data_IF_146960183497
#
_entry.id   IF_146960183497
#
_cell.length_a   1.000
_cell.length_b   1.000
_cell.length_c   1.000
_cell.angle_alpha   90.00
_cell.angle_beta   90.00
_cell.angle_gamma   90.00
#
_symmetry.space_group_name_H-M   'P 1'
#
loop_
_entity.id
_entity.type
_entity.pdbx_description
1 polymer ?
#
# COMPACT_ATOMS: atom_id res chain seq x y z
N UNK A 1 -2.96 -13.74 56.93
CA UNK A 1 -3.45 -12.83 58.60
C UNK A 1 -3.62 -14.21 59.30
N UNK A 2 -2.35 -14.90 60.20
CA UNK A 2 -2.73 -15.40 60.91
C UNK A 2 -3.23 -15.22 62.26
N UNK A 3 -3.75 -15.50 63.14
CA UNK A 3 -3.98 -15.31 64.20
C UNK A 3 -2.64 -16.11 65.88
N UNK A 4 -1.82 -15.47 65.72
CA UNK A 4 -0.78 -15.70 66.45
C UNK A 4 -1.55 -15.23 68.36
N UNK A 5 -0.98 -16.30 69.34
CA UNK A 5 -1.20 -15.95 70.55
C UNK A 5 -2.66 -15.57 71.42
N UNK A 6 -2.98 -16.90 72.44
CA UNK A 6 -3.87 -16.48 73.35
C UNK A 6 -3.84 -17.75 74.47
N UNK A 7 -2.34 -18.61 75.06
CA UNK A 7 -2.07 -19.20 76.00
C UNK A 7 -0.82 -19.10 76.33
N UNK A 8 -1.20 -17.59 77.85
CA UNK A 8 -0.07 -17.64 78.55
C UNK A 8 -0.89 -18.15 79.62
N UNK A 9 -0.30 -18.68 80.90
CA UNK A 9 -0.64 -18.42 82.39
C UNK A 9 -1.44 -19.33 82.82
N UNK A 10 -1.47 -20.56 83.45
CA UNK A 10 -1.99 -20.38 84.75
C UNK A 10 -0.92 -21.70 85.40
N UNK A 11 0.18 -21.43 85.85
CA UNK A 11 0.85 -22.30 86.71
C UNK A 11 1.54 -21.24 87.88
N UNK A 12 0.80 -21.69 88.54
CA UNK A 12 1.18 -21.07 89.66
C UNK A 12 0.15 -21.72 91.16
N UNK A 13 0.71 -21.75 92.26
CA UNK A 13 0.45 -22.67 93.60
C UNK A 13 0.57 -24.25 93.40
N UNK A 14 0.60 -24.63 94.16
CA UNK A 14 2.01 -24.73 95.17
C UNK A 14 1.01 -24.69 96.47
N UNK A 15 0.79 -26.26 97.15
CA UNK A 15 0.70 -26.18 98.61
C UNK A 15 0.58 -27.52 98.90
N UNK A 16 1.16 -27.90 98.96
CA UNK A 16 1.68 -28.11 100.93
C UNK A 16 0.75 -29.05 101.03
N UNK A 17 0.68 -30.25 101.55
CA UNK A 17 0.33 -31.23 102.35
C UNK A 17 0.64 -33.06 102.16
N UNK A 18 1.85 -33.06 102.89
CA UNK A 18 1.56 -34.66 103.27
C UNK A 18 1.24 -34.73 104.21
N UNK A 19 0.32 -35.57 104.25
CA UNK A 19 -0.01 -36.40 105.52
C UNK A 19 1.03 -37.90 105.51
N UNK A 20 1.99 -38.13 106.58
CA UNK A 20 2.75 -38.70 107.38
C UNK A 20 2.01 -40.16 107.27
N UNK A 21 2.01 -41.24 106.97
CA UNK A 21 1.45 -42.61 107.53
C UNK A 21 1.75 -43.09 108.77
N UNK A 22 1.60 -43.41 110.29
CA UNK A 22 1.82 -44.00 111.23
C UNK A 22 1.83 -45.26 111.10
N UNK A 23 2.94 -46.08 111.45
CA UNK A 23 2.73 -47.60 110.99
C UNK A 23 2.56 -48.35 112.32
N UNK A 24 1.37 -48.98 111.96
CA UNK A 24 1.07 -49.83 112.97
C UNK A 24 -0.01 -51.39 112.55
N UNK A 25 0.46 -52.08 113.10
CA UNK A 25 -0.55 -53.56 112.52
C UNK A 25 -0.04 -54.88 112.38
N UNK A 26 1.19 -55.21 112.47
CA UNK A 26 1.78 -56.70 112.26
C UNK A 26 0.39 -57.66 111.59
N UNK A 27 0.05 -58.12 110.30
CA UNK A 27 -0.99 -59.37 110.44
C UNK A 27 0.24 -60.27 109.13
N UNK A 28 0.32 -61.27 109.61
CA UNK A 28 1.48 -62.13 109.44
C UNK A 28 1.01 -62.35 107.39
N UNK A 29 1.21 -61.84 107.04
CA UNK A 29 0.98 -62.38 105.56
C UNK A 29 2.06 -63.72 105.01
N UNK A 30 1.05 -64.34 104.84
CA UNK A 30 1.91 -65.84 104.01
C UNK A 30 2.98 -65.35 102.89
N UNK A 31 4.33 -65.12 102.86
CA UNK A 31 4.78 -65.17 101.90
C UNK A 31 4.50 -65.28 100.09
N UNK A 32 3.70 -66.56 100.32
CA UNK A 32 3.26 -66.59 98.71
C UNK A 32 2.77 -65.89 98.23
N UNK A 33 1.44 -64.72 98.98
CA UNK A 33 0.76 -64.02 98.22
C UNK A 33 1.48 -62.96 97.52
N UNK A 34 2.96 -62.39 98.21
CA UNK A 34 3.28 -61.31 97.82
C UNK A 34 3.99 -61.32 96.94
N UNK A 35 4.59 -62.50 96.69
CA UNK A 35 4.91 -63.45 95.34
C UNK A 35 4.71 -63.07 94.14
N UNK A 36 3.32 -63.94 94.38
CA UNK A 36 2.21 -63.93 93.53
C UNK A 36 1.85 -62.57 93.27
N UNK A 37 1.61 -61.80 93.88
CA UNK A 37 0.90 -60.13 93.40
C UNK A 37 2.82 -59.06 92.74
N UNK A 38 3.54 -59.55 93.26
CA UNK A 38 4.69 -58.83 92.53
C UNK A 38 5.12 -59.59 91.13
N UNK A 39 4.50 -60.60 90.73
CA UNK A 39 4.52 -61.38 89.46
C UNK A 39 3.57 -60.82 88.77
N UNK A 40 2.42 -60.97 89.28
CA UNK A 40 0.91 -60.17 88.25
C UNK A 40 1.47 -58.84 88.30
N UNK A 41 1.67 -58.21 88.79
CA UNK A 41 2.39 -56.77 88.69
C UNK A 41 3.24 -56.51 87.20
N UNK A 42 4.24 -57.99 87.61
CA UNK A 42 5.31 -57.14 86.32
C UNK A 42 4.82 -57.55 85.04
N UNK A 43 4.34 -58.70 84.90
CA UNK A 43 3.38 -59.39 83.83
C UNK A 43 2.45 -58.04 83.78
N UNK A 44 1.50 -57.26 84.49
CA UNK A 44 0.69 -56.25 83.90
C UNK A 44 1.55 -55.00 83.51
N UNK A 45 2.82 -54.69 84.18
CA UNK A 45 3.63 -54.11 83.10
C UNK A 45 4.33 -54.53 82.25
N UNK A 46 4.62 -55.51 82.03
CA UNK A 46 4.64 -55.87 80.48
C UNK A 46 3.85 -55.54 79.89
N UNK A 47 2.63 -56.10 79.84
CA UNK A 47 1.68 -55.86 78.75
C UNK A 47 0.69 -54.24 78.74
N UNK A 48 1.10 -53.53 80.05
CA UNK A 48 1.20 -52.05 79.40
C UNK A 48 2.53 -51.64 78.53
N UNK A 49 3.45 -52.08 78.57
CA UNK A 49 4.26 -51.55 78.08
C UNK A 49 4.39 -52.35 76.43
N UNK A 50 3.88 -53.34 76.19
CA UNK A 50 3.52 -54.04 74.80
C UNK A 50 2.26 -53.31 74.27
N UNK A 51 0.81 -52.83 74.97
CA UNK A 51 -0.09 -51.84 74.28
C UNK A 51 0.37 -50.59 74.49
N UNK A 52 1.14 -49.90 74.90
CA UNK A 52 2.13 -48.69 74.67
C UNK A 52 2.75 -49.04 73.66
N UNK A 53 3.93 -49.70 73.05
CA UNK A 53 4.44 -49.70 71.92
C UNK A 53 3.68 -50.39 70.80
N UNK A 54 2.66 -50.68 70.55
CA UNK A 54 1.74 -51.08 69.72
C UNK A 54 1.05 -49.55 69.37
N UNK A 55 0.19 -48.91 70.37
CA UNK A 55 -0.18 -47.94 70.01
C UNK A 55 0.88 -46.42 69.44
N UNK A 56 2.09 -46.54 70.02
CA UNK A 56 2.99 -45.56 69.41
C UNK A 56 3.45 -46.14 67.89
N UNK A 57 3.75 -47.43 67.56
CA UNK A 57 3.43 -47.82 66.11
C UNK A 57 2.48 -48.12 65.30
N UNK A 58 1.20 -47.96 65.71
CA UNK A 58 -0.21 -47.14 65.19
C UNK A 58 -0.01 -45.89 64.63
N UNK A 59 0.72 -45.18 65.44
CA UNK A 59 0.32 -43.57 65.57
C UNK A 59 1.65 -43.31 64.38
N UNK A 60 2.86 -43.55 64.54
CA UNK A 60 4.21 -43.77 63.51
C UNK A 60 3.35 -44.28 62.25
N UNK A 61 2.22 -45.47 61.55
CA UNK A 61 1.91 -46.19 60.79
C UNK A 61 0.90 -44.68 60.39
N UNK A 62 -0.50 -44.55 60.98
CA UNK A 62 -0.92 -43.03 60.95
C UNK A 62 -0.34 -41.80 60.36
N UNK A 63 0.76 -41.74 61.11
CA UNK A 63 1.60 -40.42 60.26
C UNK A 63 2.51 -40.74 59.07
N UNK A 64 2.84 -42.03 59.23
CA UNK A 64 3.02 -42.24 57.83
C UNK A 64 2.28 -42.17 56.19
N UNK A 65 0.93 -42.84 56.57
CA UNK A 65 -0.22 -42.97 55.54
C UNK A 65 -0.47 -41.88 55.29
N UNK A 66 -0.61 -40.83 56.08
CA UNK A 66 -0.82 -39.31 56.46
C UNK A 66 0.26 -38.49 55.30
N UNK A 67 1.66 -38.41 55.78
CA UNK A 67 2.36 -38.32 54.69
C UNK A 67 2.84 -38.64 53.44
N UNK A 68 1.78 -39.82 53.10
CA UNK A 68 1.77 -40.75 51.99
C UNK A 68 0.75 -40.13 51.43
N UNK A 69 -0.27 -40.08 52.21
CA UNK A 69 -1.73 -39.30 51.12
C UNK A 69 -1.28 -37.78 50.80
N UNK A 70 -0.52 -36.86 51.68
CA UNK A 70 -0.18 -36.00 51.41
C UNK A 70 0.52 -35.50 50.04
N UNK A 71 1.65 -36.54 50.13
CA UNK A 71 2.57 -36.76 48.21
C UNK A 71 1.70 -36.73 47.26
N UNK A 72 0.31 -38.07 47.43
CA UNK A 72 0.04 -37.95 46.33
C UNK A 72 -1.04 -37.09 46.01
N UNK A 73 -1.90 -36.68 46.76
CA UNK A 73 -2.69 -35.55 46.75
C UNK A 73 -2.00 -33.89 46.18
N UNK A 74 -0.49 -33.70 46.70
CA UNK A 74 0.42 -32.43 45.72
C UNK A 74 0.63 -33.31 44.24
N UNK A 75 1.20 -34.40 44.41
CA UNK A 75 1.24 -34.83 42.41
C UNK A 75 0.24 -35.27 41.85
N UNK A 76 -0.75 -35.18 42.26
CA UNK A 76 -2.22 -34.83 41.69
C UNK A 76 -2.75 -33.27 41.50
N UNK A 77 -2.34 -32.75 42.24
CA UNK A 77 -2.47 -31.44 41.91
C UNK A 77 -1.50 -30.70 40.73
N UNK A 78 0.27 -31.14 40.98
CA UNK A 78 0.73 -30.68 40.06
C UNK A 78 0.30 -31.54 38.43
N UNK A 79 -0.31 -32.48 38.53
CA UNK A 79 -0.58 -33.01 36.98
C UNK A 79 -1.85 -32.27 36.32
N UNK A 80 -2.79 -31.99 37.51
CA UNK A 80 -4.19 -30.99 37.49
C UNK A 80 -3.82 -29.44 36.53
N UNK A 81 -2.65 -28.96 37.27
CA UNK A 81 -2.34 -28.02 36.70
C UNK A 81 -1.37 -27.75 35.46
N UNK A 82 -0.70 -29.07 35.33
CA UNK A 82 0.11 -29.15 34.41
C UNK A 82 -1.01 -29.16 32.89
N UNK A 83 -1.96 -30.05 32.87
CA UNK A 83 -2.87 -30.42 31.93
C UNK A 83 -3.71 -28.88 31.83
N UNK A 84 -4.10 -28.28 32.72
CA UNK A 84 -4.72 -27.03 32.75
C UNK A 84 -3.70 -25.46 31.63
N UNK A 85 -2.19 -26.15 32.53
CA UNK A 85 -1.49 -25.04 31.38
C UNK A 85 -1.68 -25.36 29.81
N UNK A 86 -1.13 -27.22 29.62
CA UNK A 86 -1.08 -27.62 28.06
C UNK A 86 -2.68 -27.05 27.36
N UNK A 87 -3.65 -26.96 28.06
CA UNK A 87 -5.02 -26.96 27.63
C UNK A 87 -5.31 -25.41 27.10
N UNK A 88 -4.69 -24.31 28.04
CA UNK A 88 -4.40 -23.22 28.19
C UNK A 88 -3.91 -22.49 26.81
N UNK A 89 -2.27 -23.39 26.24
CA UNK A 89 -1.98 -23.12 25.34
C UNK A 89 -2.11 -23.72 24.18
N UNK A 90 -3.35 -24.66 24.12
CA UNK A 90 -3.97 -25.26 23.10
C UNK A 90 -4.58 -24.43 22.89
N UNK A 91 -5.56 -23.56 23.47
CA UNK A 91 -6.70 -22.38 23.21
C UNK A 91 -6.05 -21.22 22.36
N UNK A 92 -4.83 -20.67 22.99
CA UNK A 92 -3.90 -19.64 22.56
C UNK A 92 -3.69 -20.11 21.13
N UNK A 93 -3.07 -21.59 20.50
CA UNK A 93 -2.80 -21.69 19.69
C UNK A 93 -3.94 -21.74 18.25
N UNK A 94 -5.15 -21.98 19.00
CA UNK A 94 -6.63 -22.51 18.46
C UNK A 94 -6.96 -20.45 17.94
N UNK A 95 -7.04 -19.75 18.81
CA UNK A 95 -7.06 -18.77 19.05
C UNK A 95 -6.37 -17.86 17.72
N UNK A 96 -4.95 -18.02 17.80
CA UNK A 96 -3.42 -17.65 16.95
C UNK A 96 -3.71 -18.02 15.49
N UNK A 97 -4.16 -19.56 15.01
CA UNK A 97 -4.64 -19.88 14.13
C UNK A 97 -5.54 -19.18 13.33
N UNK A 98 -6.73 -19.41 14.32
CA UNK A 98 -7.91 -18.55 13.80
C UNK A 98 -7.64 -16.56 13.38
N UNK A 99 -7.49 -16.25 13.83
CA UNK A 99 -6.54 -14.74 13.68
C UNK A 99 -6.04 -14.76 12.41
N UNK A 100 -5.38 -15.67 11.77
CA UNK A 100 -4.37 -16.03 10.63
C UNK A 100 -5.14 -15.85 9.72
N UNK A 101 -5.83 -16.97 10.01
CA UNK A 101 -7.33 -17.33 8.49
C UNK A 101 -7.82 -16.44 8.42
N UNK A 102 -8.50 -15.47 9.22
CA UNK A 102 -9.48 -14.14 9.60
C UNK A 102 -8.37 -13.32 8.62
N UNK A 103 -7.48 -13.26 8.47
CA UNK A 103 -6.39 -12.07 8.11
C UNK A 103 -6.09 -12.44 6.71
N UNK A 104 -5.82 -13.80 6.68
CA UNK A 104 -5.48 -13.92 5.11
C UNK A 104 -6.77 -13.97 4.30
N UNK A 105 -7.88 -14.31 4.41
CA UNK A 105 -9.08 -14.34 4.17
C UNK A 105 -9.52 -12.58 3.49
N UNK A 106 -9.33 -11.92 4.61
CA UNK A 106 -9.22 -10.54 4.11
C UNK A 106 -8.00 -9.93 3.40
N UNK A 107 -7.10 -10.41 3.14
CA UNK A 107 -6.31 -9.61 2.11
C UNK A 107 -6.43 -10.28 1.05
N UNK A 108 -6.87 -11.67 1.43
CA UNK A 108 -7.56 -12.03 -0.44
C UNK A 108 -8.76 -11.69 -0.94
N UNK A 109 -9.41 -11.57 0.03
CA UNK A 109 -10.68 -10.28 -0.39
C UNK A 109 -10.56 -9.08 -0.90
N UNK A 110 -9.34 -8.66 -0.51
CA UNK A 110 -8.83 -6.92 -0.86
C UNK A 110 -8.60 -7.29 -2.48
N UNK A 111 -7.29 -8.25 -2.48
CA UNK A 111 -6.74 -8.34 -3.92
C UNK A 111 -7.80 -8.58 -4.66
N UNK A 112 -8.78 -9.34 -4.58
CA UNK A 112 -10.14 -9.47 -5.70
C UNK A 112 -10.69 -8.27 -5.65
N UNK A 113 -11.32 -7.61 -4.65
CA UNK A 113 -11.75 -6.09 -4.93
C UNK A 113 -10.81 -5.05 -5.75
N UNK A 114 -9.44 -5.11 -5.76
CA UNK A 114 -8.61 -4.70 -6.39
C UNK A 114 -8.30 -5.09 -8.05
N UNK A 115 -8.34 -6.28 -8.14
CA UNK A 115 -8.24 -7.18 -9.00
C UNK A 115 -9.36 -6.97 -10.03
N UNK A 116 -11.01 -6.56 -9.83
CA UNK A 116 -12.06 -6.64 -10.27
C UNK A 116 -12.37 -5.35 -10.91
N UNK A 117 -11.67 -3.87 -9.73
CA UNK A 117 -11.61 -2.73 -10.04
C UNK A 117 -10.48 -2.36 -11.48
N UNK A 118 -9.28 -3.31 -11.16
CA UNK A 118 -8.55 -3.06 -12.76
C UNK A 118 -8.98 -3.45 -14.24
N UNK A 119 -10.07 -4.93 -13.85
CA UNK A 119 -10.42 -5.26 -14.67
C UNK A 119 -11.65 -4.55 -15.68
N UNK A 120 -12.26 -3.40 -14.60
CA UNK A 120 -13.07 -3.02 -14.58
C UNK A 120 -12.66 -1.52 -15.16
N UNK A 121 -11.91 -0.70 -14.99
CA UNK A 121 -11.03 0.26 -15.95
C UNK A 121 -10.37 -0.21 -17.11
N UNK A 122 -10.09 -1.64 -17.39
CA UNK A 122 -9.16 -2.51 -18.29
C UNK A 122 -10.37 -2.11 -19.76
N UNK A 123 -11.36 -2.77 -19.03
CA UNK A 123 -13.04 -2.72 -19.94
C UNK A 123 -13.39 -1.52 -20.38
N UNK A 124 -13.20 -0.64 -19.66
CA UNK A 124 -13.95 1.12 -20.17
C UNK A 124 -12.77 1.83 -20.91
N UNK A 125 -11.97 1.36 -20.91
CA UNK A 125 -10.49 1.74 -21.54
C UNK A 125 -10.63 1.28 -23.06
N UNK A 126 -10.85 -0.10 -22.78
CA UNK A 126 -10.62 -1.13 -24.21
C UNK A 126 -12.12 -0.71 -24.81
N UNK A 127 -13.49 -0.52 -24.24
CA UNK A 127 -14.86 0.05 -24.84
C UNK A 127 -14.71 2.07 -25.81
N UNK A 128 -13.59 2.32 -25.19
CA UNK A 128 -13.60 3.44 -25.41
C UNK A 128 -12.46 3.93 -26.30
N UNK A 129 -11.63 2.81 -26.66
CA UNK A 129 -10.86 2.67 -27.49
C UNK A 129 -11.72 2.16 -28.82
N UNK A 130 -12.15 1.23 -28.65
CA UNK A 130 -13.30 0.39 -29.96
C UNK A 130 -14.05 1.57 -30.69
N UNK A 131 -15.11 2.44 -29.80
CA UNK A 131 -15.47 3.60 -30.26
C UNK A 131 -14.74 5.00 -30.52
N UNK A 132 -13.57 4.79 -30.58
CA UNK A 132 -12.39 5.74 -30.86
C UNK A 132 -11.85 5.30 -32.31
N UNK A 133 -11.78 4.03 -32.37
CA UNK A 133 -11.16 3.51 -33.77
C UNK A 133 -12.25 3.22 -34.95
N UNK A 134 -13.61 3.11 -34.61
CA UNK A 134 -14.71 2.80 -34.83
C UNK A 134 -14.70 4.72 -35.76
N UNK A 135 -14.61 5.42 -35.35
CA UNK A 135 -14.89 6.87 -35.03
C UNK A 135 -14.18 7.16 -36.62
N UNK A 136 -12.73 7.18 -36.28
CA UNK A 136 -11.36 6.61 -37.48
C UNK A 136 -11.66 6.56 -38.66
N UNK A 137 -12.59 5.12 -38.41
CA UNK A 137 -12.95 4.81 -39.67
C UNK A 137 -13.83 5.35 -40.40
N UNK A 138 -14.87 5.83 -39.62
CA UNK A 138 -15.85 6.87 -40.60
C UNK A 138 -15.62 7.99 -40.97
N UNK A 139 -14.82 8.61 -40.29
CA UNK A 139 -13.63 9.65 -40.40
C UNK A 139 -12.83 9.41 -41.70
N UNK A 140 -12.13 8.62 -42.00
CA UNK A 140 -11.78 8.06 -43.53
C UNK A 140 -12.42 7.70 -44.53
N UNK A 141 -13.70 7.25 -44.64
CA UNK A 141 -14.63 6.87 -45.40
C UNK A 141 -15.28 8.17 -46.08
N UNK A 142 -15.45 9.63 -44.76
CA UNK A 142 -15.94 10.61 -45.54
C UNK A 142 -15.22 11.22 -46.11
N UNK A 143 -13.52 11.16 -45.92
CA UNK A 143 -12.37 11.73 -46.33
C UNK A 143 -12.08 11.22 -48.02
N UNK A 144 -12.15 9.85 -47.78
CA UNK A 144 -11.89 9.11 -48.89
C UNK A 144 -13.22 9.70 -49.99
N UNK A 145 -14.12 9.79 -49.81
CA UNK A 145 -15.55 9.93 -50.39
C UNK A 145 -15.19 11.56 -51.09
N UNK A 146 -15.43 12.65 -50.28
CA UNK A 146 -14.88 13.85 -50.18
C UNK A 146 -13.65 13.80 -51.39
N UNK A 147 -12.53 13.49 -51.34
CA UNK A 147 -11.26 13.47 -52.41
C UNK A 147 -11.72 12.77 -53.78
N UNK A 148 -12.58 11.67 -53.76
CA UNK A 148 -13.03 11.57 -54.87
C UNK A 148 -14.16 12.77 -55.79
N UNK A 149 -15.31 13.43 -55.06
CA UNK A 149 -16.13 14.76 -55.46
C UNK A 149 -15.08 15.74 -55.67
N UNK A 150 -14.22 16.13 -54.84
CA UNK A 150 -13.00 17.10 -55.86
C UNK A 150 -12.45 16.56 -56.76
N UNK A 151 -11.80 15.34 -56.69
CA UNK A 151 -11.12 15.03 -58.30
C UNK A 151 -12.35 14.90 -59.16
N UNK A 152 -13.71 15.02 -59.42
CA UNK A 152 -14.92 14.78 -59.97
C UNK A 152 -14.94 16.63 -60.34
N UNK A 153 -15.16 17.24 -59.49
CA UNK A 153 -14.86 18.98 -59.70
C UNK A 153 -13.82 19.28 -60.15
N UNK A 154 -12.61 18.82 -60.18
CA UNK A 154 -11.48 19.32 -60.41
C UNK A 154 -11.48 18.80 -62.13
N UNK A 155 -12.02 17.60 -62.58
CA UNK A 155 -12.01 17.29 -63.96
C UNK A 155 -13.81 18.06 -64.40
N UNK A 156 -14.39 18.70 -64.06
CA UNK A 156 -15.16 19.08 -64.88
C UNK A 156 -15.04 20.71 -64.78
N UNK A 157 -13.91 21.26 -64.12
CA UNK A 157 -13.72 22.72 -64.12
C UNK A 157 -12.50 22.49 -65.28
N UNK A 158 -11.53 22.17 -65.35
CA UNK A 158 -10.70 21.81 -66.23
C UNK A 158 -11.56 21.39 -67.78
N UNK A 159 -12.41 20.77 -68.14
CA UNK A 159 -13.58 20.80 -69.07
C UNK A 159 -14.40 22.01 -69.18
N UNK A 160 -14.66 22.62 -68.47
CA UNK A 160 -15.46 23.62 -68.56
C UNK A 160 -14.20 24.91 -68.97
N UNK A 161 -13.39 25.84 -68.33
CA UNK A 161 -11.49 25.82 -68.60
C UNK A 161 -11.65 25.63 -70.05
N UNK A 162 -11.13 24.29 -70.65
CA UNK A 162 -11.32 24.37 -72.28
C UNK A 162 -12.20 24.12 -73.10
N UNK A 163 -13.64 24.20 -72.55
CA UNK A 163 -14.48 24.68 -73.60
C UNK A 163 -14.70 26.74 -73.48
N UNK A 164 -14.21 26.88 -72.78
CA UNK A 164 -14.14 28.47 -72.48
C UNK A 164 -12.97 29.33 -73.22
N UNK A 165 -11.79 28.34 -73.65
CA UNK A 165 -10.75 28.56 -74.59
C UNK A 165 -11.23 28.51 -75.58
N UNK A 166 -11.89 27.05 -76.05
CA UNK A 166 -11.84 27.05 -77.56
C UNK A 166 -13.29 28.15 -77.80
N UNK A 167 -14.29 28.24 -77.12
CA UNK A 167 -15.14 29.78 -77.24
C UNK A 167 -14.82 30.60 -77.39
N UNK A 168 -13.43 30.95 -76.93
CA UNK A 168 -12.75 32.53 -77.12
C UNK A 168 -11.87 32.59 -78.28
N UNK A 169 -11.01 31.38 -78.59
CA UNK A 169 -10.59 30.99 -79.75
C UNK A 169 -11.61 31.52 -81.12
N UNK A 170 -12.68 30.30 -81.33
CA UNK A 170 -13.74 30.46 -81.79
C UNK A 170 -14.13 32.00 -82.35
N UNK A 171 -14.50 33.10 -80.91
CA UNK A 171 -15.05 34.59 -81.27
C UNK A 171 -13.78 35.21 -81.94
N UNK A 172 -12.46 35.08 -81.01
CA UNK A 172 -10.77 35.90 -81.67
C UNK A 172 -10.64 35.42 -83.24
N UNK A 173 -11.32 34.25 -83.94
CA UNK A 173 -11.35 33.70 -85.01
C UNK A 173 -12.13 35.07 -85.99
N UNK A 174 -13.83 34.77 -85.71
CA UNK A 174 -14.40 35.11 -86.18
C UNK A 174 -14.18 36.76 -85.63
N UNK A 175 -13.71 37.59 -85.19
CA UNK A 175 -13.07 38.91 -85.00
C UNK A 175 -11.82 38.95 -85.60
N UNK A 176 -11.18 38.12 -86.25
CA UNK A 176 -9.78 38.21 -86.98
C UNK A 176 -10.49 37.92 -88.31
N UNK A 177 -11.49 37.08 -88.91
CA UNK A 177 -12.16 37.08 -90.17
C UNK A 177 -12.70 38.83 -90.31
N UNK A 178 -13.37 39.16 -89.66
CA UNK A 178 -14.01 40.62 -89.97
C UNK A 178 -13.10 41.61 -89.77
N UNK A 179 -11.54 41.69 -88.87
CA UNK A 179 -10.95 42.61 -89.32
C UNK A 179 -10.12 42.64 -90.59
N UNK A 180 -10.02 41.16 -90.80
CA UNK A 180 -9.25 41.28 -92.03
C UNK A 180 -10.13 41.67 -93.77
N UNK A 181 -11.47 41.63 -93.83
CA UNK A 181 -12.78 42.09 -94.02
C UNK A 181 -11.95 44.03 -93.84
N UNK A 182 -12.29 44.50 -92.92
CA UNK A 182 -12.10 46.28 -92.35
C UNK A 182 -10.89 46.26 -92.82
N UNK A 183 -9.92 45.18 -92.90
CA UNK A 183 -8.37 45.87 -93.10
C UNK A 183 -8.18 46.27 -94.77
N UNK A 184 -8.78 45.96 -95.59
CA UNK A 184 -8.86 45.77 -97.23
C UNK A 184 -9.61 47.15 -97.15
N UNK A 185 -10.14 48.04 -96.51
CA UNK A 185 -10.57 48.87 -96.92
C UNK A 185 -9.98 50.13 -95.93
N UNK A 186 -8.71 49.95 -95.58
CA UNK A 186 -8.32 51.37 -94.44
C UNK A 186 -6.81 51.97 -95.45
N UNK A 187 -6.74 52.95 -95.57
CA UNK A 187 -5.97 53.92 -96.02
C UNK A 187 -4.31 53.68 -95.22
N UNK A 188 -3.20 53.83 -95.57
CA UNK A 188 -1.98 54.07 -94.95
C UNK A 188 -1.76 54.76 -93.56
N UNK A 189 -1.55 54.43 -92.39
CA UNK A 189 -1.28 55.70 -91.33
C UNK A 189 -0.46 55.08 -90.65
N UNK A 190 0.64 55.71 -90.58
CA UNK A 190 1.81 56.44 -89.42
C UNK A 190 2.26 55.00 -88.52
N UNK A 191 3.46 55.35 -88.36
CA UNK A 191 3.87 54.29 -87.10
C UNK A 191 3.90 54.86 -86.44
N UNK A 192 4.03 54.32 -84.63
CA UNK A 192 4.50 54.17 -83.35
C UNK A 192 5.49 54.51 -82.84
N UNK A 193 5.94 55.39 -81.82
CA UNK A 193 7.33 55.09 -81.14
C UNK A 193 7.55 53.91 -79.94
N UNK A 194 8.98 53.81 -79.81
CA UNK A 194 9.14 52.90 -78.30
C UNK A 194 9.34 52.86 -77.02
N UNK A 195 8.75 52.10 -76.28
CA UNK A 195 8.89 52.51 -74.69
C UNK A 195 8.23 51.83 -74.28
N UNK A 196 8.59 51.05 -73.04
CA UNK A 196 10.13 51.34 -72.15
C UNK A 196 10.05 49.70 -71.15
N UNK A 197 11.27 49.28 -71.42
CA UNK A 197 11.38 48.16 -70.57
C UNK A 197 11.77 48.40 -68.95
N UNK A 198 11.26 47.33 -68.28
CA UNK A 198 11.49 47.32 -66.72
C UNK A 198 11.64 46.01 -66.15
N UNK A 199 12.95 45.74 -65.56
CA UNK A 199 12.87 45.95 -64.24
C UNK A 199 13.30 44.95 -63.41
N UNK A 200 13.63 43.60 -63.60
CA UNK A 200 13.64 42.81 -62.46
C UNK A 200 14.61 42.74 -61.71
N UNK A 201 14.02 43.67 -60.57
CA UNK A 201 15.32 43.46 -59.81
C UNK A 201 15.70 42.02 -58.85
N UNK A 202 16.84 41.88 -58.72
CA UNK A 202 17.26 40.98 -57.86
C UNK A 202 17.48 41.02 -56.15
N UNK A 203 17.09 40.14 -55.31
CA UNK A 203 17.66 40.34 -54.00
C UNK A 203 17.48 39.02 -53.31
N UNK A 204 18.61 37.95 -53.21
CA UNK A 204 19.50 38.02 -51.89
C UNK A 204 18.83 36.90 -50.76
N UNK A 205 19.45 35.72 -50.85
CA UNK A 205 19.11 34.77 -49.89
C UNK A 205 20.38 35.10 -49.21
N UNK A 206 20.16 35.12 -47.61
CA UNK A 206 21.39 35.26 -46.87
C UNK A 206 21.25 33.67 -46.29
N UNK A 207 22.82 33.13 -46.39
CA UNK A 207 23.02 32.15 -45.85
C UNK A 207 23.57 32.12 -44.65
N UNK A 208 22.64 31.65 -43.34
CA UNK A 208 23.30 31.83 -41.63
C UNK A 208 23.89 30.49 -41.42
N UNK A 209 25.47 30.47 -41.23
CA UNK A 209 26.59 29.54 -40.94
C UNK A 209 25.72 29.12 -39.35
N UNK A 210 25.23 27.75 -39.21
CA UNK A 210 24.85 27.17 -38.45
C UNK A 210 26.36 26.12 -37.39
N UNK A 211 26.54 26.72 -36.42
CA UNK A 211 27.76 26.29 -35.74
C UNK A 211 26.48 25.41 -35.06
N UNK A 212 27.29 23.66 -34.95
CA UNK A 212 26.51 22.68 -34.25
C UNK A 212 26.93 22.72 -32.68
N UNK A 213 25.39 23.02 -32.28
CA UNK A 213 25.22 23.20 -30.70
C UNK A 213 25.33 21.54 -30.14
N UNK A 214 26.31 21.83 -28.99
CA UNK A 214 25.99 20.73 -28.01
C UNK A 214 24.63 20.71 -27.07
N UNK A 215 23.93 20.08 -26.91
CA UNK A 215 22.54 20.21 -26.99
C UNK A 215 21.76 20.35 -25.22
N UNK A 216 22.42 21.62 -24.82
CA UNK A 216 22.07 22.37 -23.48
C UNK A 216 21.12 21.95 -22.84
N UNK A 217 20.23 21.74 -21.75
CA UNK A 217 18.99 21.49 -21.33
C UNK A 217 18.32 22.73 -21.42
N UNK A 218 17.43 22.06 -22.54
CA UNK A 218 16.36 23.46 -23.18
C UNK A 218 14.74 23.31 -21.82
N UNK A 219 14.51 24.28 -21.45
CA UNK A 219 13.52 24.29 -20.44
C UNK A 219 12.66 25.07 -21.72
N UNK A 220 11.19 24.68 -21.31
CA UNK A 220 9.78 25.32 -21.76
C UNK A 220 9.11 25.93 -20.83
N UNK A 221 8.08 26.88 -21.13
CA UNK A 221 6.85 26.83 -20.22
C UNK A 221 5.71 26.95 -21.08
N UNK A 222 4.89 27.16 -20.35
CA UNK A 222 3.23 27.99 -21.49
C UNK A 222 3.19 28.96 -20.28
N UNK A 223 2.65 30.45 -21.13
CA UNK A 223 2.74 31.47 -20.84
C UNK A 223 1.07 31.21 -20.29
N UNK A 224 0.26 32.17 -19.77
CA UNK A 224 -0.99 32.80 -19.80
C UNK A 224 -2.01 32.91 -21.00
N UNK A 225 -1.37 32.70 -22.16
CA UNK A 225 -2.02 32.30 -23.51
C UNK A 225 -2.19 31.44 -23.90
N UNK A 226 -1.54 29.96 -22.95
CA UNK A 226 -0.90 28.97 -23.43
C UNK A 226 -0.08 28.71 -24.64
N UNK A 227 0.75 29.75 -24.96
CA UNK A 227 2.13 29.75 -25.82
C UNK A 227 3.00 29.21 -25.09
N UNK A 228 4.02 28.44 -25.99
CA UNK A 228 4.91 27.95 -26.04
C UNK A 228 5.99 29.08 -25.80
N UNK A 229 6.69 29.00 -24.86
CA UNK A 229 8.13 29.72 -24.81
C UNK A 229 8.96 29.01 -24.48
N UNK A 230 10.34 29.43 -24.74
CA UNK A 230 11.57 28.82 -25.13
C UNK A 230 12.07 28.22 -26.27
N UNK A 231 13.27 27.88 -26.35
CA UNK A 231 14.50 27.00 -24.77
C UNK A 231 14.95 27.89 -24.19
N UNK A 232 14.78 27.94 -22.47
CA UNK A 232 15.72 29.05 -21.74
C UNK A 232 16.65 27.62 -21.17
N UNK A 233 17.58 28.21 -20.74
CA UNK A 233 18.83 27.76 -19.64
C UNK A 233 18.05 27.59 -18.73
N UNK A 234 18.60 26.37 -17.46
CA UNK A 234 18.06 26.29 -15.90
C UNK A 234 18.50 27.37 -15.24
N UNK A 235 19.48 28.39 -15.47
CA UNK A 235 20.09 29.51 -14.65
C UNK A 235 19.02 30.61 -14.66
N UNK A 236 18.20 30.68 -16.08
CA UNK A 236 17.30 31.67 -16.45
C UNK A 236 16.22 31.58 -15.46
N UNK A 237 15.60 30.11 -16.14
CA UNK A 237 14.65 29.63 -14.96
C UNK A 237 14.37 29.62 -13.79
N UNK A 238 15.43 29.87 -13.25
CA UNK A 238 15.72 29.83 -11.69
C UNK A 238 15.64 30.92 -11.30
N UNK A 239 16.15 31.41 -11.98
CA UNK A 239 16.46 33.33 -11.43
C UNK A 239 15.12 34.02 -11.89
N UNK A 240 14.24 33.53 -12.49
CA UNK A 240 12.60 34.00 -12.93
C UNK A 240 12.20 33.63 -11.83
N UNK A 241 11.26 32.20 -11.84
CA UNK A 241 11.25 31.49 -10.24
C UNK A 241 11.66 32.20 -9.35
N UNK A 242 12.68 31.98 -8.73
CA UNK A 242 13.21 33.35 -7.61
C UNK A 242 12.61 34.66 -7.36
N UNK A 243 12.47 35.52 -8.73
CA UNK A 243 12.03 36.51 -8.78
C UNK A 243 10.06 36.58 -8.75
N UNK A 244 9.80 35.42 -8.88
CA UNK A 244 8.13 35.80 -8.75
C UNK A 244 7.08 35.51 -10.16
N UNK A 245 8.24 35.83 -11.40
CA UNK A 245 7.61 36.35 -12.61
C UNK A 245 6.84 34.68 -13.17
N UNK A 246 6.63 33.62 -12.09
CA UNK A 246 5.90 32.64 -12.75
C UNK A 246 4.92 32.26 -11.96
N UNK A 247 3.91 32.19 -12.34
CA UNK A 247 2.29 31.82 -11.58
C UNK A 247 2.75 30.70 -10.73
N UNK A 248 1.88 29.71 -9.67
CA UNK A 248 2.31 28.78 -9.00
C UNK A 248 1.68 27.55 -10.22
N UNK A 249 0.86 27.98 -11.10
CA UNK A 249 0.07 26.80 -11.73
C UNK A 249 0.66 26.86 -13.24
N UNK A 250 1.65 27.51 -13.32
CA UNK A 250 2.61 27.46 -14.75
C UNK A 250 3.17 26.37 -14.65
N UNK A 251 3.27 25.97 -16.22
CA UNK A 251 3.02 24.16 -16.66
C UNK A 251 4.55 24.66 -17.26
N UNK A 252 5.56 23.60 -16.86
CA UNK A 252 7.11 23.65 -17.48
C UNK A 252 7.28 22.20 -17.97
N UNK A 253 8.17 22.30 -19.14
CA UNK A 253 8.74 20.65 -19.20
C UNK A 253 10.57 20.90 -19.70
N UNK A 254 11.19 20.08 -19.61
CA UNK A 254 12.42 19.97 -20.26
C UNK A 254 12.44 18.76 -20.97
N UNK A 255 13.29 19.15 -22.60
CA UNK A 255 12.99 18.56 -23.46
C UNK A 255 14.29 17.43 -23.52
N UNK A 256 15.02 17.55 -22.08
CA UNK A 256 16.50 16.84 -22.22
C UNK A 256 16.02 15.85 -21.06
N UNK A 257 15.76 16.12 -20.43
CA UNK A 257 15.11 15.60 -19.03
C UNK A 257 14.18 14.27 -19.04
N UNK A 258 14.00 13.25 -19.52
CA UNK A 258 12.85 12.29 -20.16
C UNK A 258 11.69 12.01 -19.10
N UNK A 259 11.77 12.34 -17.58
CA UNK A 259 10.76 12.17 -16.43
C UNK A 259 9.99 13.44 -16.71
N UNK A 260 10.72 14.88 -17.07
CA UNK A 260 10.18 16.25 -17.27
C UNK A 260 9.80 16.66 -18.57
N UNK A 261 9.59 15.69 -19.82
CA UNK A 261 9.26 15.61 -20.85
C UNK A 261 7.65 16.12 -21.74
N UNK A 262 7.12 15.68 -20.16
CA UNK A 262 5.39 15.92 -20.44
C UNK A 262 5.09 17.71 -19.53
N UNK A 263 4.30 18.00 -19.91
CA UNK A 263 3.92 19.06 -19.36
C UNK A 263 3.72 19.01 -17.24
N UNK A 264 4.57 20.05 -16.69
CA UNK A 264 4.34 19.44 -14.96
C UNK A 264 4.22 20.32 -14.30
N UNK A 265 3.51 20.95 -13.46
CA UNK A 265 3.30 21.73 -12.89
C UNK A 265 4.07 22.48 -11.85
N UNK A 266 4.38 23.62 -11.58
CA UNK A 266 6.15 24.38 -11.48
C UNK A 266 5.90 24.08 -9.85
N UNK A 267 4.99 24.42 -9.79
CA UNK A 267 4.75 23.95 -7.85
C UNK A 267 4.95 22.49 -7.91
N UNK A 268 4.95 21.66 -8.16
CA UNK A 268 4.54 20.41 -7.99
C UNK A 268 6.32 19.96 -8.06
N UNK A 269 6.99 20.14 -8.58
CA UNK A 269 8.46 19.80 -8.78
C UNK A 269 9.44 20.93 -7.46
N UNK A 270 9.05 21.92 -7.13
CA UNK A 270 10.27 22.04 -5.88
C UNK A 270 10.92 22.79 -6.22
N UNK A 271 11.98 23.85 -5.42
CA UNK A 271 12.98 24.57 -6.07
C UNK A 271 13.66 24.13 -5.91
N UNK A 272 14.15 22.67 -6.14
CA UNK A 272 15.64 21.98 -6.74
C UNK A 272 15.75 21.76 -7.96
N UNK A 273 14.31 21.82 -8.90
CA UNK A 273 14.40 21.42 -10.19
C UNK A 273 15.41 21.76 -11.31
N UNK A 274 15.85 23.11 -10.87
CA UNK A 274 16.35 23.75 -11.97
C UNK A 274 18.08 23.66 -11.26
N UNK A 275 18.77 23.06 -10.62
CA UNK A 275 20.03 22.46 -9.85
C UNK A 275 20.51 21.80 -10.84
#
# INVERSE_FOLDING_TARGET
TPPSELIARARRDGASGEPSPTPAGGGGCAPGLAAELAAVRHELAMTKQLLQDERERRDFAEAEARKAQEKLDLERIGREEAEEAQQRVQVQLGEMIASDDTFLERQLAQQRRDAKGRLSERAETAETTRIAQAAALEQRKLRDAAEEEVKKLTTALSAERSRREAAEQAAASAAASVAAAQLAAAPPAAPPPPLFANGRMSAAEPTAVVPAATALPSWYFLDASKQVRGPYDAPTMKAWQAAGYFPPSTQVRNANHPQLAGWTVLSQLGAAVFS
#
